data_IF_342466810970
#
_entry.id   IF_342466810970
#
_cell.length_a   1.000
_cell.length_b   1.000
_cell.length_c   1.000
_cell.angle_alpha   90.00
_cell.angle_beta   90.00
_cell.angle_gamma   90.00
#
_symmetry.space_group_name_H-M   'P 1'
#
loop_
_entity.id
_entity.type
_entity.pdbx_description
1 polymer ?
#
# COMPACT_ATOMS: atom_id res chain seq x y z
N UNK A 1 6.43 -11.36 82.09
CA UNK A 1 8.08 -10.36 82.15
C UNK A 1 7.75 -9.93 80.48
N UNK A 2 8.75 -8.91 79.95
CA UNK A 2 8.64 -8.43 78.90
C UNK A 2 9.99 -9.31 78.16
N UNK A 3 10.12 -9.13 77.25
CA UNK A 3 10.72 -9.39 75.70
C UNK A 3 10.40 -9.25 74.26
N UNK A 4 10.11 -8.46 73.59
CA UNK A 4 10.79 -6.87 72.84
C UNK A 4 11.87 -7.81 71.74
N UNK A 5 10.94 -7.74 70.62
CA UNK A 5 11.47 -7.75 69.17
C UNK A 5 12.68 -8.41 68.11
N UNK A 6 11.72 -8.46 66.95
CA UNK A 6 12.52 -8.28 65.62
C UNK A 6 11.44 -8.30 64.47
N UNK A 7 11.55 -6.93 63.96
CA UNK A 7 10.86 -6.79 63.00
C UNK A 7 12.17 -6.54 61.46
N UNK A 8 12.00 -8.00 60.88
CA UNK A 8 12.96 -8.26 59.65
C UNK A 8 11.87 -7.63 58.87
N UNK A 9 12.38 -6.56 58.03
CA UNK A 9 11.72 -6.05 55.94
C UNK A 9 12.47 -6.76 55.57
N UNK A 10 12.41 -7.72 55.08
CA UNK A 10 12.72 -8.03 53.73
C UNK A 10 11.72 -7.58 52.85
N UNK A 11 12.36 -6.65 51.95
CA UNK A 11 12.21 -5.88 50.82
C UNK A 11 12.13 -6.14 49.24
N UNK A 12 11.60 -7.51 49.07
CA UNK A 12 11.59 -8.07 47.83
C UNK A 12 11.74 -6.74 46.41
N UNK A 13 12.79 -6.74 45.51
CA UNK A 13 12.65 -5.97 44.19
C UNK A 13 11.29 -6.46 43.48
N UNK A 14 10.44 -5.13 42.99
CA UNK A 14 9.40 -6.04 42.11
C UNK A 14 10.55 -5.67 41.17
N UNK A 15 11.05 -6.27 40.25
CA UNK A 15 11.27 -6.72 38.81
C UNK A 15 9.58 -6.29 37.47
N UNK A 16 10.08 -5.02 37.35
CA UNK A 16 9.12 -4.66 36.10
C UNK A 16 9.37 -5.26 34.80
N UNK A 17 9.33 -6.11 34.83
CA UNK A 17 8.66 -7.21 32.96
C UNK A 17 8.46 -5.50 32.19
N UNK A 18 9.57 -5.17 31.56
CA UNK A 18 9.18 -4.12 30.78
C UNK A 18 8.92 -4.74 29.25
N UNK A 19 7.63 -5.17 28.90
CA UNK A 19 7.36 -5.60 27.88
C UNK A 19 7.40 -4.78 26.38
N UNK A 20 8.76 -5.48 26.11
CA UNK A 20 9.11 -4.48 24.62
C UNK A 20 8.07 -5.04 23.87
N UNK A 21 7.12 -4.39 23.26
CA UNK A 21 6.15 -4.31 22.20
C UNK A 21 7.16 -4.09 20.52
N UNK A 22 7.85 -5.30 20.49
CA UNK A 22 7.85 -5.01 19.50
C UNK A 22 7.38 -4.93 18.28
N UNK A 23 7.07 -3.07 17.56
CA UNK A 23 6.51 -2.75 16.35
C UNK A 23 7.40 -3.60 15.24
N UNK A 24 6.17 -4.43 14.67
CA UNK A 24 6.28 -5.62 13.89
C UNK A 24 6.31 -4.54 12.58
N UNK A 25 7.64 -4.51 11.76
CA UNK A 25 7.50 -3.64 10.68
C UNK A 25 6.18 -4.00 9.99
N UNK A 26 5.19 -3.22 9.15
CA UNK A 26 3.68 -3.67 8.66
C UNK A 26 4.67 -4.28 7.25
N UNK A 27 4.13 -4.99 6.36
CA UNK A 27 4.38 -5.61 5.58
C UNK A 27 3.77 -4.57 4.02
N UNK A 28 4.42 -4.13 3.07
CA UNK A 28 3.89 -4.07 1.51
C UNK A 28 2.85 -4.11 1.59
N UNK A 29 1.94 -3.48 1.26
CA UNK A 29 0.17 -3.58 0.59
C UNK A 29 0.16 -3.96 -0.56
N UNK A 30 0.69 -5.47 -0.33
CA UNK A 30 0.58 -6.45 -1.54
C UNK A 30 -0.72 -6.97 -1.81
N UNK A 31 -1.48 -6.92 -2.88
CA UNK A 31 -2.81 -7.12 -3.22
C UNK A 31 -3.06 -6.24 -4.81
N UNK A 32 -4.41 -6.44 -5.09
CA UNK A 32 -4.96 -6.08 -6.64
C UNK A 32 -5.96 -4.87 -6.04
N UNK A 33 -5.79 -3.80 -6.52
CA UNK A 33 -6.60 -2.67 -6.14
C UNK A 33 -7.18 -2.11 -7.79
N UNK A 34 -8.22 -1.39 -7.72
CA UNK A 34 -8.92 -1.06 -8.27
C UNK A 34 -8.97 0.21 -9.06
N UNK A 35 -8.18 0.74 -9.75
CA UNK A 35 -8.05 2.53 -10.55
C UNK A 35 -8.89 3.39 -9.94
N UNK A 36 -8.84 4.72 -9.38
CA UNK A 36 -9.68 5.49 -9.11
C UNK A 36 -9.56 6.80 -10.23
N UNK A 37 -10.53 6.40 -11.47
CA UNK A 37 -10.11 7.74 -12.37
C UNK A 37 -10.61 9.01 -12.34
N UNK A 38 -11.52 9.48 -11.23
CA UNK A 38 -11.73 10.94 -11.48
C UNK A 38 -10.56 11.75 -10.72
N UNK A 39 -10.58 12.65 -11.93
CA UNK A 39 -9.79 14.54 -11.70
C UNK A 39 -10.50 14.92 -10.46
N UNK A 40 -9.44 15.21 -9.65
CA UNK A 40 -9.91 16.60 -8.69
C UNK A 40 -9.58 16.25 -6.90
N UNK A 41 -9.05 15.15 -6.86
CA UNK A 41 -8.11 14.86 -5.41
C UNK A 41 -8.67 13.47 -5.29
N UNK A 42 -8.22 12.82 -3.43
CA UNK A 42 -7.75 11.82 -3.29
C UNK A 42 -9.62 11.63 -2.80
N UNK A 43 -9.76 10.09 -3.46
CA UNK A 43 -11.13 10.05 -2.69
C UNK A 43 -11.60 9.59 -1.62
N UNK A 44 -12.87 9.36 -1.27
CA UNK A 44 -13.19 9.30 0.11
C UNK A 44 -13.46 8.02 0.05
N UNK A 45 -13.42 6.98 1.58
CA UNK A 45 -14.25 5.75 1.57
C UNK A 45 -15.37 5.06 0.58
N UNK A 46 -16.51 6.29 0.67
CA UNK A 46 -17.48 6.21 0.21
C UNK A 46 -17.65 6.22 -1.13
N UNK A 47 -16.53 7.14 -1.84
CA UNK A 47 -16.26 6.71 -3.57
C UNK A 47 -15.56 5.24 -4.35
N UNK A 48 -14.89 5.25 -3.25
CA UNK A 48 -14.40 3.96 -3.42
C UNK A 48 -15.03 2.99 -3.40
N UNK A 49 -16.32 2.88 -2.04
CA UNK A 49 -17.05 1.80 -2.21
C UNK A 49 -18.64 2.10 -3.34
N UNK A 50 -18.54 2.97 -3.84
CA UNK A 50 -19.84 3.45 -5.06
C UNK A 50 -18.89 2.63 -6.08
N UNK A 51 -17.57 3.00 -6.19
CA UNK A 51 -16.86 2.53 -7.42
C UNK A 51 -16.81 1.11 -7.41
N UNK A 52 -16.18 0.37 -6.24
CA UNK A 52 -16.46 -1.33 -6.29
C UNK A 52 -17.68 -1.48 -6.95
N UNK A 53 -19.03 -0.81 -6.17
CA UNK A 53 -19.84 -1.47 -6.12
C UNK A 53 -20.74 -1.52 -7.74
N UNK A 54 -20.50 -0.23 -8.73
CA UNK A 54 -20.93 -0.48 -9.85
C UNK A 54 -19.96 -1.21 -10.73
N UNK A 55 -18.53 -1.22 -10.52
CA UNK A 55 -17.72 -2.20 -11.63
C UNK A 55 -17.61 -3.62 -11.06
N UNK A 56 -17.93 -3.63 -10.18
CA UNK A 56 -18.27 -5.11 -9.44
C UNK A 56 -16.38 -5.85 -9.67
N UNK A 57 -15.40 -4.89 -9.75
CA UNK A 57 -14.07 -5.93 -9.54
C UNK A 57 -13.71 -7.46 -9.18
N UNK A 58 -12.82 -8.02 -9.70
CA UNK A 58 -12.39 -8.94 -9.50
C UNK A 58 -11.11 -9.57 -9.72
N UNK A 59 -10.30 -10.30 -8.89
CA UNK A 59 -8.95 -10.31 -9.53
C UNK A 59 -8.54 -11.02 -10.75
N UNK A 60 -9.51 -12.08 -11.08
CA UNK A 60 -10.23 -12.48 -12.69
C UNK A 60 -9.83 -11.68 -13.78
N UNK A 61 -11.11 -10.61 -13.18
CA UNK A 61 -10.94 -9.55 -14.30
C UNK A 61 -9.77 -8.65 -14.19
N UNK A 62 -8.66 -8.52 -13.01
CA UNK A 62 -7.68 -7.62 -13.11
C UNK A 62 -6.78 -8.36 -14.09
N UNK A 63 -6.79 -9.77 -14.38
CA UNK A 63 -5.51 -10.58 -14.73
C UNK A 63 -5.94 -11.06 -15.75
N UNK A 64 -7.66 -10.79 -16.75
CA UNK A 64 -8.14 -10.82 -18.17
C UNK A 64 -7.34 -9.55 -18.82
N UNK A 65 -7.39 -7.76 -17.99
CA UNK A 65 -6.84 -6.84 -18.26
C UNK A 65 -5.69 -6.94 -18.49
N UNK A 66 -4.78 -7.42 -17.57
CA UNK A 66 -3.23 -7.22 -17.06
C UNK A 66 -2.69 -8.74 -18.54
N UNK A 67 -3.59 -9.39 -19.05
CA UNK A 67 -3.12 -10.12 -20.11
C UNK A 67 -3.19 -10.18 -21.39
N UNK A 68 -4.48 -9.15 -21.68
CA UNK A 68 -5.10 -8.69 -22.94
C UNK A 68 -5.96 -9.11 -23.32
N UNK A 69 -6.50 -10.10 -22.46
CA UNK A 69 -7.78 -11.25 -22.49
C UNK A 69 -9.22 -10.63 -21.92
N UNK A 70 -9.45 -9.14 -21.66
CA UNK A 70 -10.41 -8.80 -21.28
C UNK A 70 -11.56 -8.52 -22.74
N UNK A 71 -12.90 -9.12 -22.43
CA UNK A 71 -13.80 -9.00 -23.72
C UNK A 71 -13.57 -7.74 -23.96
N UNK A 72 -14.22 -8.31 -25.60
CA UNK A 72 -14.61 -6.93 -27.04
C UNK A 72 -15.60 -6.17 -25.55
N UNK A 73 -15.46 -5.01 -26.09
CA UNK A 73 -16.75 -3.79 -25.57
C UNK A 73 -17.19 -4.31 -23.95
N UNK A 74 -15.86 -4.52 -23.21
CA UNK A 74 -16.26 -4.58 -22.17
C UNK A 74 -15.92 -3.14 -21.42
N UNK A 75 -16.25 -1.84 -20.66
CA UNK A 75 -16.14 -1.17 -20.03
C UNK A 75 -14.91 -1.56 -19.41
N UNK A 76 -14.37 -0.11 -19.45
CA UNK A 76 -13.20 0.06 -19.72
C UNK A 76 -12.72 0.59 -17.94
N UNK A 77 -11.64 -0.68 -17.45
CA UNK A 77 -11.19 -0.59 -16.07
C UNK A 77 -9.81 -0.37 -16.29
N UNK A 78 -9.51 -0.39 -15.09
CA UNK A 78 -8.22 -0.37 -14.92
C UNK A 78 -7.54 -0.93 -13.34
N UNK A 79 -6.49 -1.52 -13.18
CA UNK A 79 -5.68 -2.12 -11.88
C UNK A 79 -4.77 -1.86 -11.73
N UNK A 80 -4.33 -2.01 -10.27
CA UNK A 80 -2.70 -2.35 -10.16
C UNK A 80 -2.21 -3.18 -9.22
N UNK A 81 -1.28 -3.95 -9.90
CA UNK A 81 -0.81 -5.32 -9.31
C UNK A 81 0.56 -4.38 -7.86
N UNK A 82 0.26 -5.18 -6.76
CA UNK A 82 1.34 -5.11 -5.55
C UNK A 82 1.81 -6.38 -5.22
N UNK A 83 3.25 -6.77 -5.87
CA UNK A 83 3.80 -7.39 -5.42
C UNK A 83 4.70 -7.29 -4.56
N UNK A 84 5.74 -8.55 -4.13
CA UNK A 84 6.82 -8.53 -3.44
C UNK A 84 8.24 -7.73 -4.15
N UNK A 85 8.05 -7.30 -5.12
CA UNK A 85 9.11 -6.94 -6.04
C UNK A 85 8.51 -6.24 -7.19
N UNK A 86 7.35 -6.14 -7.76
CA UNK A 86 6.85 -5.82 -8.51
C UNK A 86 6.09 -4.79 -8.36
N UNK A 87 5.77 -3.77 -8.98
CA UNK A 87 4.46 -2.67 -9.35
C UNK A 87 4.29 -3.22 -10.80
N UNK A 88 2.56 -3.19 -11.17
CA UNK A 88 2.26 -3.53 -12.56
C UNK A 88 0.77 -2.72 -12.61
N UNK A 89 0.43 -1.74 -12.83
CA UNK A 89 -0.77 -1.18 -13.56
C UNK A 89 -0.81 -2.10 -14.88
N UNK A 90 -2.37 -2.20 -14.74
CA UNK A 90 -3.18 -2.31 -16.29
C UNK A 90 -3.47 -1.45 -17.42
N UNK A 91 -2.43 -0.69 -17.42
CA UNK A 91 -2.53 0.79 -17.81
C UNK A 91 -1.01 1.42 -18.49
N UNK A 92 -1.14 1.97 -19.29
CA UNK A 92 0.28 2.80 -19.64
C UNK A 92 0.34 4.16 -19.59
N UNK A 93 0.74 5.09 -18.65
CA UNK A 93 0.92 6.07 -18.53
C UNK A 93 2.23 7.17 -19.28
N UNK A 94 1.85 8.07 -19.52
CA UNK A 94 2.99 9.08 -20.20
C UNK A 94 4.37 8.60 -19.86
N UNK A 95 5.62 7.91 -20.37
CA UNK A 95 6.69 7.90 -20.63
C UNK A 95 6.72 6.52 -19.51
N UNK A 96 5.78 5.42 -19.20
CA UNK A 96 6.06 4.56 -18.52
C UNK A 96 6.77 4.10 -17.97
N UNK A 97 6.73 4.96 -17.07
CA UNK A 97 7.50 4.94 -15.67
C UNK A 97 6.77 3.72 -14.42
N UNK A 98 5.41 3.78 -14.62
CA UNK A 98 4.50 3.71 -13.27
C UNK A 98 4.51 2.04 -13.15
N UNK A 99 5.47 1.01 -14.04
CA UNK A 99 5.69 -0.49 -13.85
C UNK A 99 6.99 -0.77 -13.76
N UNK A 100 7.31 -1.78 -12.84
CA UNK A 100 8.95 -2.56 -12.93
C UNK A 100 8.58 -3.00 -11.57
N UNK A 101 10.57 -3.24 -11.65
CA UNK A 101 10.85 -4.03 -10.00
C UNK A 101 10.54 -2.85 -9.17
N UNK A 102 10.33 -3.46 -8.14
CA UNK A 102 10.12 -2.67 -6.54
C UNK A 102 11.38 -3.12 -5.61
N UNK A 103 11.31 -2.13 -5.09
CA UNK A 103 12.24 -2.56 -3.54
C UNK A 103 11.64 -1.37 -2.27
N UNK A 104 11.13 -2.66 -1.77
CA UNK A 104 9.90 -1.93 -0.39
C UNK A 104 10.88 -1.96 0.54
N UNK A 105 10.49 -0.49 1.38
CA UNK A 105 11.18 -0.32 2.83
C UNK A 105 10.04 -0.01 3.66
N UNK A 106 11.10 0.34 5.01
CA UNK A 106 10.08 0.57 6.22
C UNK A 106 8.62 1.22 6.08
N UNK A 107 7.27 0.23 6.33
CA UNK A 107 6.25 1.07 7.04
C UNK A 107 5.97 1.92 7.73
N UNK A 108 5.83 3.39 8.08
CA UNK A 108 5.57 3.43 9.02
C UNK A 108 4.17 4.88 8.63
N UNK A 109 3.41 4.97 10.01
CA UNK A 109 1.70 5.43 9.90
C UNK A 109 1.28 5.12 8.70
N UNK A 110 1.45 3.95 8.35
CA UNK A 110 0.37 3.57 6.79
C UNK A 110 0.82 3.98 5.39
N UNK A 111 2.10 4.57 5.38
CA UNK A 111 2.92 4.68 4.50
C UNK A 111 4.14 3.77 4.10
N UNK A 112 4.24 3.00 3.42
CA UNK A 112 5.21 2.46 2.88
C UNK A 112 6.04 2.73 1.88
N UNK A 113 7.18 2.94 1.90
CA UNK A 113 8.21 3.70 0.93
C UNK A 113 8.71 2.22 0.19
N UNK A 114 8.82 2.71 -1.49
CA UNK A 114 9.63 2.32 -2.52
C UNK A 114 10.75 3.15 -2.87
N UNK A 115 11.48 2.05 -3.54
CA UNK A 115 12.22 2.25 -4.68
C UNK A 115 12.16 1.71 -6.15
N UNK A 116 11.40 2.12 -7.25
CA UNK A 116 10.76 1.43 -8.33
C UNK A 116 11.58 1.97 -9.67
N UNK A 117 12.30 0.58 -10.19
CA UNK A 117 13.07 0.50 -11.47
C UNK A 117 12.20 0.12 -12.25
N UNK A 118 11.63 1.58 -13.36
CA UNK A 118 10.59 1.26 -14.18
C UNK A 118 11.03 0.15 -15.29
N UNK A 119 10.36 -0.85 -16.02
CA UNK A 119 10.91 -1.93 -16.88
C UNK A 119 11.41 -1.24 -18.69
N UNK A 120 10.51 0.03 -18.29
CA UNK A 120 11.29 0.67 -19.99
C UNK A 120 12.37 1.71 -19.64
N UNK A 121 12.63 1.72 -18.56
CA UNK A 121 13.68 2.94 -17.61
C UNK A 121 14.39 2.40 -16.89
N UNK A 122 15.25 1.56 -17.17
CA UNK A 122 15.94 0.21 -16.07
C UNK A 122 17.00 1.45 -15.62
N UNK A 123 17.47 3.04 -16.05
CA UNK A 123 18.85 3.40 -16.12
C UNK A 123 17.76 4.56 -14.75
N UNK A 124 16.86 4.72 -14.58
CA UNK A 124 15.98 5.55 -13.57
C UNK A 124 15.83 4.79 -12.00
N UNK A 125 15.50 5.32 -11.15
CA UNK A 125 15.10 4.86 -10.07
C UNK A 125 14.32 5.87 -9.33
N UNK A 126 13.05 5.64 -9.05
CA UNK A 126 11.78 6.60 -8.97
C UNK A 126 11.80 6.19 -7.03
N UNK A 127 11.86 7.14 -6.60
CA UNK A 127 11.35 6.81 -5.56
C UNK A 127 9.88 7.39 -5.31
N UNK A 128 9.05 6.16 -4.11
CA UNK A 128 7.67 6.06 -4.73
C UNK A 128 7.35 6.00 -2.74
N UNK A 129 5.78 6.06 -2.32
CA UNK A 129 5.07 5.61 -1.54
C UNK A 129 3.93 5.02 -1.74
N UNK A 130 3.43 3.73 -0.70
CA UNK A 130 2.15 3.32 -1.10
C UNK A 130 1.84 3.40 0.39
N UNK A 131 -0.28 4.70 0.11
CA UNK A 131 -0.12 4.67 1.83
C UNK A 131 -1.77 4.28 1.66
N UNK A 132 -2.04 3.50 2.71
CA UNK A 132 -3.04 2.95 3.12
C UNK A 132 -3.85 3.02 4.10
N UNK A 133 -4.79 3.50 4.55
CA UNK A 133 -5.18 3.72 6.02
C UNK A 133 -5.95 3.09 6.89
N UNK A 134 -5.89 2.74 7.70
CA UNK A 134 -6.43 1.40 8.58
C UNK A 134 -8.19 2.02 8.50
N UNK A 135 -8.86 0.83 8.21
CA UNK A 135 -10.08 1.17 8.01
C UNK A 135 -10.72 2.13 6.62
N UNK A 136 -9.61 2.01 5.90
CA UNK A 136 -10.25 2.99 4.43
C UNK A 136 -9.79 1.76 3.39
N UNK A 137 -10.70 1.62 2.46
CA UNK A 137 -10.62 0.94 1.18
C UNK A 137 -9.40 1.76 0.34
N UNK A 138 -9.03 3.22 0.32
CA UNK A 138 -8.62 4.21 -0.16
C UNK A 138 -6.93 3.99 -0.48
N UNK A 139 -6.27 3.57 -1.14
CA UNK A 139 -4.94 3.12 -1.79
C UNK A 139 -4.49 4.28 -2.15
N UNK A 140 -3.46 5.33 -1.95
CA UNK A 140 -2.58 6.25 -2.31
C UNK A 140 -0.91 5.74 -3.02
N UNK A 141 -0.89 5.43 -4.03
CA UNK A 141 0.53 5.15 -4.77
C UNK A 141 1.27 6.77 -5.35
N UNK A 142 2.21 7.16 -5.00
CA UNK A 142 2.68 8.49 -5.06
C UNK A 142 4.21 8.10 -5.60
N UNK A 143 4.47 8.14 -6.96
CA UNK A 143 6.19 8.24 -7.33
C UNK A 143 6.72 9.78 -7.43
N UNK A 144 7.83 10.33 -7.18
CA UNK A 144 8.25 10.90 -7.05
C UNK A 144 9.26 11.36 -8.07
N UNK A 145 9.42 12.75 -8.16
CA UNK A 145 10.02 13.03 -9.69
C UNK A 145 10.35 12.45 -10.63
N UNK A 146 9.12 11.86 -11.29
CA UNK A 146 8.67 11.19 -12.62
C UNK A 146 9.53 11.91 -13.23
N UNK A 147 9.92 11.44 -14.34
CA UNK A 147 10.85 13.09 -15.63
C UNK A 147 9.43 12.80 -16.65
N UNK A 148 9.35 14.03 -17.14
CA UNK A 148 8.26 14.66 -18.26
C UNK A 148 8.71 15.41 -19.34
N UNK A 149 8.25 15.78 -20.30
CA UNK A 149 9.00 16.61 -21.23
C UNK A 149 8.83 18.22 -20.58
N UNK A 150 8.00 18.29 -19.34
CA UNK A 150 8.02 19.82 -18.83
C UNK A 150 8.73 19.62 -17.53
N UNK A 151 9.71 18.29 -17.62
CA UNK A 151 10.69 18.15 -16.34
C UNK A 151 10.43 17.52 -15.02
N UNK A 152 10.80 17.14 -14.17
CA UNK A 152 10.37 16.24 -13.18
C UNK A 152 8.81 16.41 -11.94
N UNK A 153 8.06 15.66 -12.03
CA UNK A 153 7.04 16.12 -10.84
C UNK A 153 6.01 15.06 -10.43
N UNK A 154 5.48 14.81 -9.56
CA UNK A 154 5.20 13.80 -8.66
C UNK A 154 3.80 13.53 -9.19
N UNK A 155 3.81 12.15 -8.69
CA UNK A 155 2.15 11.72 -9.49
C UNK A 155 1.94 11.00 -8.70
N UNK A 156 0.44 11.35 -8.16
CA UNK A 156 0.06 10.47 -7.32
C UNK A 156 -1.59 10.11 -8.17
N UNK A 157 -1.57 8.69 -8.00
CA UNK A 157 -3.07 7.76 -8.37
C UNK A 157 -3.35 6.99 -7.63
N UNK A 158 -4.51 7.30 -7.61
CA UNK A 158 -5.88 6.56 -6.55
C UNK A 158 -6.32 5.38 -6.72
N UNK A 159 -6.49 4.14 -5.65
CA UNK A 159 -6.77 3.01 -5.71
C UNK A 159 -8.04 2.90 -5.01
N UNK A 160 -8.67 1.98 -5.26
CA UNK A 160 -9.47 1.17 -4.32
C UNK A 160 -9.26 -0.06 -3.98
N UNK A 161 -9.68 -0.87 -3.24
CA UNK A 161 -9.50 -1.51 -2.51
C UNK A 161 -10.73 -2.66 -2.45
N UNK A 162 -10.71 -3.64 -2.96
CA UNK A 162 -11.82 -4.64 -3.33
C UNK A 162 -12.28 -5.85 -2.81
N UNK A 163 -11.02 -6.51 -2.66
CA UNK A 163 -10.86 -7.57 -2.13
C UNK A 163 -11.34 -7.55 -0.67
N UNK A 164 -11.92 -8.11 -0.24
CA UNK A 164 -12.25 -8.35 1.13
C UNK A 164 -10.68 -8.86 1.80
N UNK A 165 -10.39 -8.61 3.56
CA UNK A 165 -8.97 -9.15 3.98
C UNK A 165 -10.02 -10.53 4.09
N UNK A 166 -9.94 -11.90 3.34
CA UNK A 166 -10.00 -12.85 3.84
C UNK A 166 -8.85 -13.67 3.34
N UNK A 167 -8.49 -13.85 4.62
CA UNK A 167 -6.89 -14.91 5.07
C UNK A 167 -6.42 -14.05 6.08
N UNK A 168 -5.84 -14.32 7.43
CA UNK A 168 -6.20 -14.87 8.61
C UNK A 168 -6.45 -14.50 9.57
#
# INVERSE_FOLDING_TARGET
MRRMRLRSLFRAPAVALMLCTAATAAEPPVGVFLFYPQEGGAPTSADCEALVREVKPSVEKAEAWRWGRAPMGADLEFYLFLDRDRIEPTYAAEGDYDSGTVRWRETRGGETGFDLVPDDHPEVTIKGSVQTRPGSPVVAVTLRGVPSSEGKRDRTSYFCRFEDEIRA
#
